data_IF_856094267268
#
_entry.id   IF_856094267268
#
_cell.length_a   1.000
_cell.length_b   1.000
_cell.length_c   1.000
_cell.angle_alpha   90.00
_cell.angle_beta   90.00
_cell.angle_gamma   90.00
#
_symmetry.space_group_name_H-M   'P 1'
#
loop_
_entity.id
_entity.type
_entity.pdbx_description
1 polymer ?
#
# COMPACT_ATOMS: atom_id res chain seq x y z
N UNK A 1 -20.94 8.57 -14.34
CA UNK A 1 -20.77 9.98 -14.67
C UNK A 1 -21.02 10.82 -13.46
N UNK A 2 -20.62 11.47 -12.98
CA UNK A 2 -20.89 12.65 -11.66
C UNK A 2 -21.14 13.59 -11.97
N UNK A 3 -22.10 14.15 -11.21
CA UNK A 3 -22.70 15.46 -11.48
C UNK A 3 -22.28 16.36 -11.00
N UNK A 4 -20.53 16.21 -11.00
CA UNK A 4 -19.60 16.82 -10.54
C UNK A 4 -19.09 16.99 -11.85
N UNK A 5 -18.82 16.24 -12.70
CA UNK A 5 -17.98 16.50 -13.79
C UNK A 5 -18.82 17.17 -15.08
N UNK A 6 -19.91 17.53 -14.36
CA UNK A 6 -20.65 18.71 -15.55
C UNK A 6 -20.68 20.14 -15.15
N UNK A 7 -19.92 20.17 -14.21
CA UNK A 7 -19.38 21.64 -13.89
C UNK A 7 -20.44 22.24 -12.87
N UNK A 8 -21.49 21.71 -12.16
CA UNK A 8 -22.20 22.15 -11.18
C UNK A 8 -21.59 22.17 -9.90
N UNK A 9 -21.63 23.16 -8.71
CA UNK A 9 -20.78 23.17 -7.93
C UNK A 9 -20.76 22.16 -7.12
N UNK A 10 -19.91 21.82 -6.27
CA UNK A 10 -19.48 20.61 -5.36
C UNK A 10 -20.48 20.67 -4.04
N UNK A 11 -20.56 22.03 -3.73
CA UNK A 11 -20.98 22.43 -2.41
C UNK A 11 -22.89 22.48 -2.64
N UNK A 12 -23.40 23.24 -3.52
CA UNK A 12 -24.77 22.54 -4.11
C UNK A 12 -24.82 21.31 -4.57
N UNK A 13 -24.04 20.27 -5.09
CA UNK A 13 -24.41 18.83 -4.89
C UNK A 13 -24.53 18.37 -3.47
N UNK A 14 -23.68 18.43 -3.15
CA UNK A 14 -23.50 17.98 -1.54
C UNK A 14 -24.77 18.85 -0.69
N UNK A 15 -24.60 19.93 -0.61
CA UNK A 15 -26.53 20.38 -0.39
C UNK A 15 -27.27 19.50 -0.34
N UNK A 16 -27.92 19.41 -2.24
CA UNK A 16 -28.86 18.53 -2.54
C UNK A 16 -28.31 17.10 -1.58
N UNK A 17 -27.34 16.38 -1.61
CA UNK A 17 -27.48 15.12 -1.51
C UNK A 17 -27.41 14.92 0.49
N UNK A 18 -26.96 15.70 1.12
CA UNK A 18 -26.83 15.81 2.22
C UNK A 18 -29.06 15.88 2.66
N UNK A 19 -29.40 16.83 1.97
CA UNK A 19 -30.92 17.15 2.11
C UNK A 19 -31.61 15.16 1.60
N UNK A 20 -30.93 14.99 0.72
CA UNK A 20 -31.60 13.20 0.54
C UNK A 20 -31.04 12.73 1.43
N UNK A 21 -30.26 12.35 1.99
CA UNK A 21 -29.67 11.00 2.89
C UNK A 21 -29.98 11.53 4.37
N UNK A 22 -30.00 12.45 4.67
CA UNK A 22 -30.44 13.10 5.85
C UNK A 22 -31.29 12.32 6.76
N UNK A 23 -32.32 11.52 6.51
CA UNK A 23 -33.40 10.67 6.84
C UNK A 23 -33.23 9.11 6.22
N UNK A 24 -32.44 8.69 5.76
CA UNK A 24 -32.35 7.10 4.53
C UNK A 24 -31.29 6.59 5.53
N UNK A 25 -31.72 5.77 5.98
CA UNK A 25 -30.71 4.71 6.80
C UNK A 25 -29.82 3.50 5.60
N UNK A 26 -28.99 3.21 6.08
CA UNK A 26 -28.19 2.58 5.33
C UNK A 26 -28.91 1.45 4.67
N UNK A 27 -28.99 1.14 3.07
CA UNK A 27 -29.29 -0.07 3.01
C UNK A 27 -28.46 -1.29 3.08
N UNK A 28 -29.00 -2.17 3.66
CA UNK A 28 -28.04 -3.76 3.52
C UNK A 28 -27.98 -3.81 2.14
N UNK A 29 -26.15 -4.13 1.76
CA UNK A 29 -25.98 -4.92 0.05
C UNK A 29 -25.61 -6.61 0.24
N UNK A 30 -26.33 -7.29 -0.57
CA UNK A 30 -25.68 -8.22 -0.40
C UNK A 30 -24.08 -8.43 -0.62
N UNK A 31 -23.59 -9.46 0.28
CA UNK A 31 -22.01 -9.88 0.03
C UNK A 31 -21.59 -9.59 -1.54
N UNK A 32 -20.59 -9.78 -1.72
CA UNK A 32 -19.78 -9.52 -3.03
C UNK A 32 -19.07 -10.44 -2.73
N UNK A 33 -18.89 -11.96 -3.28
CA UNK A 33 -17.97 -13.04 -3.17
C UNK A 33 -16.75 -13.07 -4.13
N UNK A 34 -15.56 -12.35 -3.47
CA UNK A 34 -14.25 -12.06 -4.03
C UNK A 34 -13.20 -13.89 -3.94
N UNK A 35 -12.84 -13.75 -5.10
CA UNK A 35 -11.46 -15.13 -4.97
C UNK A 35 -10.03 -13.99 -4.25
N UNK A 36 -9.88 -14.85 -3.27
CA UNK A 36 -8.86 -14.56 -2.83
C UNK A 36 -7.39 -14.82 -3.09
N UNK A 37 -6.60 -14.39 -3.29
CA UNK A 37 -4.79 -14.72 -3.92
C UNK A 37 -4.04 -15.04 -3.05
N UNK A 38 -3.68 -15.67 -2.01
CA UNK A 38 -2.35 -16.17 -1.39
C UNK A 38 -1.44 -14.93 -1.65
N UNK A 39 -0.96 -14.47 -0.36
CA UNK A 39 0.06 -13.39 -0.12
C UNK A 39 1.36 -13.66 0.34
N UNK A 40 1.54 -14.98 0.86
CA UNK A 40 2.49 -15.02 1.63
C UNK A 40 2.98 -14.39 2.96
N UNK A 41 1.62 -14.41 3.70
CA UNK A 41 1.34 -13.61 4.96
C UNK A 41 2.71 -13.74 6.03
N UNK A 42 3.30 -15.24 5.97
CA UNK A 42 4.42 -15.12 6.84
C UNK A 42 6.05 -13.94 6.96
N UNK A 43 5.88 -13.96 5.02
CA UNK A 43 7.22 -13.45 4.75
C UNK A 43 6.67 -11.95 5.50
N UNK A 44 5.71 -11.46 5.13
CA UNK A 44 5.23 -10.17 5.50
C UNK A 44 5.48 -9.72 6.96
N UNK A 45 4.76 -10.79 7.73
CA UNK A 45 4.50 -10.51 9.28
C UNK A 45 6.02 -10.57 9.88
N UNK A 46 7.43 -11.68 9.04
CA UNK A 46 8.59 -12.03 9.39
C UNK A 46 9.00 -10.21 9.06
N UNK A 47 9.02 -9.59 8.01
CA UNK A 47 9.50 -8.64 7.30
C UNK A 47 9.61 -7.69 8.33
N UNK A 48 8.00 -7.19 8.88
CA UNK A 48 7.53 -6.13 9.56
C UNK A 48 7.95 -6.02 10.89
N UNK A 49 8.56 -7.90 11.83
CA UNK A 49 8.79 -7.60 12.69
C UNK A 49 10.57 -7.29 12.89
N UNK A 50 11.19 -7.20 11.72
CA UNK A 50 12.80 -7.38 11.88
C UNK A 50 13.18 -5.86 11.62
N UNK A 51 12.09 -5.41 10.31
CA UNK A 51 12.30 -3.92 10.04
C UNK A 51 11.55 -3.21 10.35
N UNK A 52 11.00 -3.25 11.58
CA UNK A 52 9.62 -2.06 12.42
C UNK A 52 8.24 -2.10 10.92
N UNK A 53 7.57 -0.64 11.61
CA UNK A 53 6.85 -0.39 10.78
C UNK A 53 7.85 1.09 10.77
N UNK A 54 8.64 1.35 9.52
CA UNK A 54 9.58 2.38 8.87
C UNK A 54 9.04 2.15 7.18
N UNK A 55 8.73 3.32 7.02
CA UNK A 55 8.60 2.91 5.45
C UNK A 55 9.50 3.54 4.49
N UNK A 56 10.22 2.21 3.84
CA UNK A 56 11.24 2.49 2.95
C UNK A 56 10.99 3.43 1.66
N UNK A 57 10.21 4.17 1.59
CA UNK A 57 9.99 5.18 0.67
C UNK A 57 10.54 6.67 1.03
N UNK A 58 9.95 6.80 2.80
CA UNK A 58 9.84 8.60 2.68
C UNK A 58 10.32 8.26 4.40
N UNK A 59 10.25 7.29 5.14
CA UNK A 59 10.74 7.02 6.40
C UNK A 59 9.98 7.29 7.63
N UNK A 60 8.62 7.05 7.21
CA UNK A 60 7.53 7.38 8.05
C UNK A 60 7.46 6.73 9.12
N UNK A 61 7.28 6.59 10.07
CA UNK A 61 7.29 5.64 11.28
C UNK A 61 5.60 5.53 11.69
N UNK A 62 5.44 3.90 11.85
CA UNK A 62 3.88 3.85 11.88
C UNK A 62 3.41 4.39 13.20
N UNK A 63 2.36 4.41 13.39
CA UNK A 63 1.31 4.20 14.90
C UNK A 63 0.97 2.48 15.22
N UNK A 64 0.77 3.09 16.68
CA UNK A 64 0.60 1.53 17.17
C UNK A 64 -1.00 1.10 16.98
N UNK A 65 -1.45 -0.18 16.30
CA UNK A 65 -3.03 -0.21 16.57
C UNK A 65 -3.20 -0.68 17.69
N UNK A 66 -4.88 -0.98 17.49
CA UNK A 66 -5.67 -1.11 19.14
C UNK A 66 -4.87 -2.53 18.92
N UNK A 67 -4.58 -3.52 18.30
CA UNK A 67 -3.74 -4.93 18.69
C UNK A 67 -2.27 -5.08 19.43
N UNK A 68 -1.71 -3.49 19.87
CA UNK A 68 -0.42 -3.04 20.02
C UNK A 68 0.69 -3.31 19.25
N UNK A 69 0.60 -3.78 18.06
CA UNK A 69 1.38 -4.10 16.84
C UNK A 69 1.49 -2.76 16.24
N UNK A 70 2.44 -1.90 15.43
CA UNK A 70 2.91 -1.10 14.71
C UNK A 70 2.08 -1.00 13.29
N UNK A 71 1.67 0.19 12.57
CA UNK A 71 0.83 0.09 11.41
C UNK A 71 1.80 0.23 10.39
N UNK A 72 1.91 -0.71 9.67
CA UNK A 72 2.61 -0.49 8.14
C UNK A 72 2.41 -1.55 6.93
N UNK A 73 2.30 -1.11 5.66
CA UNK A 73 1.77 -1.76 4.58
C UNK A 73 3.18 -2.88 3.84
N UNK A 74 2.70 -3.71 3.44
CA UNK A 74 3.52 -4.87 3.03
C UNK A 74 3.24 -4.93 1.53
N UNK A 75 3.95 -4.21 0.24
CA UNK A 75 3.65 -4.25 -0.77
C UNK A 75 4.17 -5.02 -2.04
N UNK A 76 3.91 -5.53 -2.99
CA UNK A 76 4.88 -6.77 -3.93
C UNK A 76 4.78 -5.76 -5.11
N UNK A 77 6.23 -5.71 -5.36
CA UNK A 77 6.69 -4.80 -6.33
C UNK A 77 6.14 -5.59 -7.61
N UNK A 78 6.92 -6.57 -8.09
CA UNK A 78 5.95 -7.27 -8.79
C UNK A 78 4.84 -7.90 -8.49
N UNK A 79 3.40 -7.72 -9.27
CA UNK A 79 2.53 -7.96 -8.66
C UNK A 79 2.01 -9.62 -8.72
N UNK A 80 1.42 -9.89 -8.08
CA UNK A 80 1.12 -11.61 -7.67
C UNK A 80 -0.10 -11.49 -8.95
N UNK A 81 -0.59 -11.26 -9.41
CA UNK A 81 -1.87 -11.17 -10.53
C UNK A 81 -0.98 -11.94 -11.44
N UNK A 82 0.75 -11.24 -12.29
CA UNK A 82 1.71 -11.93 -12.72
C UNK A 82 1.77 -12.94 -12.40
N UNK A 83 1.53 -13.62 -10.79
CA UNK A 83 1.65 -15.16 -11.06
C UNK A 83 3.67 -15.86 -11.40
N UNK A 84 4.13 -14.61 -11.27
CA UNK A 84 5.74 -14.94 -11.53
C UNK A 84 6.42 -16.38 -10.51
N UNK A 85 7.08 -16.69 -10.44
CA UNK A 85 7.70 -17.49 -9.55
C UNK A 85 8.87 -16.11 -8.91
N UNK A 86 9.05 -16.55 -7.26
CA UNK A 86 9.46 -15.48 -5.97
C UNK A 86 8.70 -14.21 -6.12
N UNK A 87 7.34 -14.23 -6.75
CA UNK A 87 6.78 -13.10 -6.05
C UNK A 87 6.14 -13.22 -4.60
N UNK A 88 6.16 -13.93 -3.80
CA UNK A 88 5.90 -14.41 -2.51
C UNK A 88 7.49 -14.15 -1.78
N UNK A 89 8.16 -13.83 -2.40
CA UNK A 89 9.73 -13.31 -1.56
C UNK A 89 10.26 -12.71 -1.45
N UNK A 90 11.30 -12.32 -0.14
CA UNK A 90 11.25 -11.23 0.93
C UNK A 90 11.67 -9.65 -0.33
N UNK A 91 12.47 -10.36 -0.75
CA UNK A 91 12.92 -9.74 -2.08
C UNK A 91 12.13 -9.05 -2.98
N UNK A 92 10.96 -9.00 -3.05
CA UNK A 92 9.76 -8.53 -3.99
C UNK A 92 8.89 -7.67 -2.94
N UNK A 93 9.09 -7.65 -1.47
CA UNK A 93 8.43 -7.17 -0.79
C UNK A 93 8.59 -5.59 0.17
N UNK A 94 8.09 -4.55 -0.50
CA UNK A 94 8.69 -3.26 0.44
C UNK A 94 7.86 -2.68 1.47
N UNK A 95 8.15 -2.56 2.62
CA UNK A 95 7.24 -1.58 3.63
C UNK A 95 6.81 -0.33 3.30
N UNK A 96 5.62 0.05 3.30
CA UNK A 96 5.09 1.23 3.22
C UNK A 96 4.27 1.88 3.95
N UNK A 97 4.47 3.21 4.48
CA UNK A 97 3.03 3.94 4.98
C UNK A 97 1.95 4.01 3.92
N UNK A 98 0.19 4.09 4.63
CA UNK A 98 -0.84 4.35 3.14
C UNK A 98 -0.78 5.21 2.14
N UNK A 99 -0.01 6.02 2.50
CA UNK A 99 0.40 7.50 1.65
C UNK A 99 0.89 7.03 0.30
N UNK A 100 2.05 6.31 0.79
CA UNK A 100 3.88 5.83 -0.46
C UNK A 100 2.68 4.55 -1.29
N UNK A 101 2.01 3.67 0.07
CA UNK A 101 1.69 2.84 -0.88
C UNK A 101 0.03 2.85 -1.90
N UNK A 102 -0.74 3.75 -1.80
CA UNK A 102 -1.78 4.59 -2.15
C UNK A 102 -1.09 5.26 -3.87
N UNK A 103 -0.14 6.22 -3.37
CA UNK A 103 0.35 6.74 -4.89
C UNK A 103 0.85 5.72 -5.70
N UNK A 104 1.87 4.39 -5.02
CA UNK A 104 1.82 3.52 -5.92
C UNK A 104 1.02 2.68 -7.05
N UNK A 105 -0.58 2.88 -6.20
CA UNK A 105 -1.54 2.45 -7.12
C UNK A 105 -2.31 2.99 -8.05
N UNK A 106 -2.44 4.44 -7.53
CA UNK A 106 -3.08 5.58 -8.29
C UNK A 106 -2.49 6.77 -8.47
N UNK A 107 -1.42 6.88 -7.93
CA UNK A 107 -0.54 7.83 -8.73
C UNK A 107 -0.83 8.21 -10.04
N UNK A 108 -0.73 9.75 -10.05
CA UNK A 108 -0.64 9.86 -11.68
C UNK A 108 1.11 9.59 -12.31
N UNK A 109 1.87 10.12 -11.40
CA UNK A 109 3.13 9.99 -11.50
C UNK A 109 3.93 8.37 -10.75
N UNK A 110 4.20 7.39 -11.37
CA UNK A 110 4.49 6.45 -10.31
C UNK A 110 5.65 5.88 -11.51
N UNK A 111 6.29 5.67 -11.35
CA UNK A 111 7.72 4.40 -11.84
C UNK A 111 8.22 3.58 -10.78
N UNK A 112 8.96 2.52 -11.39
CA UNK A 112 9.33 1.36 -10.66
C UNK A 112 10.38 0.84 -11.52
N UNK A 113 11.62 1.20 -11.26
CA UNK A 113 12.65 0.16 -11.91
C UNK A 113 13.32 -0.88 -10.85
N UNK A 114 13.45 -1.89 -11.17
CA UNK A 114 14.02 -3.21 -10.21
C UNK A 114 15.53 -3.39 -10.33
N UNK A 115 16.88 -3.49 -10.27
CA UNK A 115 18.02 -4.58 -10.70
C UNK A 115 18.08 -5.73 -9.62
N UNK A 116 19.57 -6.15 -9.73
CA UNK A 116 19.58 -7.47 -8.77
C UNK A 116 19.46 -7.35 -7.12
N UNK A 117 19.99 -5.79 -6.82
CA UNK A 117 20.00 -5.52 -5.20
C UNK A 117 19.41 -4.20 -4.95
N UNK A 118 18.78 -3.48 -5.96
CA UNK A 118 17.67 -2.17 -5.62
C UNK A 118 16.58 -2.81 -5.98
N UNK A 119 15.47 -2.09 -5.54
CA UNK A 119 13.83 -1.30 -6.25
C UNK A 119 14.30 0.53 -5.82
N UNK A 120 14.23 1.23 -6.97
CA UNK A 120 14.04 2.68 -7.70
C UNK A 120 12.71 2.51 -7.85
N UNK A 121 12.19 3.43 -6.78
CA UNK A 121 10.10 3.62 -6.67
C UNK A 121 10.67 5.40 -6.70
N UNK A 122 9.93 5.92 -7.78
CA UNK A 122 9.92 7.63 -8.19
C UNK A 122 8.06 8.17 -8.06
N UNK A 123 8.05 8.49 -7.52
CA UNK A 123 6.16 9.03 -6.66
C UNK A 123 6.57 10.71 -7.29
N UNK A 124 4.90 10.83 -7.27
CA UNK A 124 5.03 12.62 -7.56
C UNK A 124 5.83 13.68 -6.92
N UNK A 125 6.55 13.29 -5.45
CA UNK A 125 7.17 14.64 -4.80
C UNK A 125 8.38 13.72 -4.09
N UNK A 126 8.60 12.43 -4.61
CA UNK A 126 10.05 11.92 -3.82
C UNK A 126 10.35 10.78 -4.35
N UNK A 127 11.51 10.37 -4.86
CA UNK A 127 12.28 9.46 -4.71
C UNK A 127 13.15 8.65 -4.09
N UNK A 128 13.15 7.45 -4.32
CA UNK A 128 13.80 6.41 -2.82
C UNK A 128 14.77 5.10 -4.21
N UNK A 129 15.76 5.04 -3.53
CA UNK A 129 16.43 3.75 -3.83
C UNK A 129 16.03 3.10 -2.45
N UNK A 130 15.53 1.47 -2.82
CA UNK A 130 15.72 0.48 -1.16
C UNK A 130 16.59 -0.70 -1.80
N UNK A 131 17.19 -0.80 -0.93
CA UNK A 131 17.78 -2.22 -0.73
C UNK A 131 16.98 -3.03 -0.79
N UNK A 132 17.01 -4.66 -1.62
CA UNK A 132 15.93 -5.35 -1.86
C UNK A 132 15.92 -6.16 -0.95
N UNK A 133 15.31 -6.82 0.35
CA UNK A 133 15.17 -7.29 0.77
C UNK A 133 15.60 -8.50 1.24
N UNK A 134 17.10 -8.86 0.21
CA UNK A 134 17.45 -10.35 0.35
C UNK A 134 17.65 -10.80 1.31
N UNK A 135 18.43 -11.85 1.71
CA UNK A 135 18.73 -12.95 2.93
C UNK A 135 20.07 -12.17 3.53
N UNK A 136 21.38 -11.71 2.33
CA UNK A 136 22.49 -11.27 2.95
C UNK A 136 22.19 -9.83 3.49
N UNK A 137 21.40 -9.01 2.42
CA UNK A 137 21.15 -7.92 3.31
C UNK A 137 20.48 -7.97 5.03
N UNK A 138 19.21 -8.47 5.25
CA UNK A 138 18.63 -8.96 5.95
C UNK A 138 19.64 -9.36 7.24
N UNK A 139 20.19 -10.27 6.78
CA UNK A 139 21.31 -10.84 7.63
C UNK A 139 22.40 -9.83 8.74
N UNK A 140 22.75 -8.90 7.46
CA UNK A 140 23.48 -7.71 8.02
C UNK A 140 22.70 -7.04 8.78
N UNK A 141 21.55 -6.34 8.61
CA UNK A 141 20.59 -5.78 10.42
C UNK A 141 20.96 -6.30 11.19
N UNK A 142 20.53 -7.67 11.18
CA UNK A 142 20.28 -8.74 12.45
C UNK A 142 22.00 -8.73 13.32
N UNK A 143 23.18 -7.74 12.75
CA UNK A 143 24.17 -7.53 13.24
C UNK A 143 24.32 -6.59 14.30
N UNK A 144 23.86 -5.81 14.00
CA UNK A 144 23.61 -4.27 14.46
C UNK A 144 22.83 -4.52 15.77
#
# INVERSE_FOLDING_TARGET
TSLLEAGIDALDVLRSLNSRYANIQPRERAKKIQNHIDRGSAVTKALKSLLGAKCQVCGWIGFKKKSGEDFIEAHHIVQLSEKKEGSLCTENVVLLCPNCHREIHYGKQFFVSDDAENIEIVLSSRKATIRKNTMEYLSQLKKI
#
